data_IF_434366833084
#
_entry.id   IF_434366833084
#
_cell.length_a   1.000
_cell.length_b   1.000
_cell.length_c   1.000
_cell.angle_alpha   90.00
_cell.angle_beta   90.00
_cell.angle_gamma   90.00
#
_symmetry.space_group_name_H-M   'P 1'
#
loop_
_entity.id
_entity.type
_entity.pdbx_description
1 polymer ?
#
# COMPACT_ATOMS: atom_id res chain seq x y z
N UNK A 1 4.28 -11.02 -7.69
CA UNK A 1 4.68 -10.95 -9.31
C UNK A 1 5.55 -11.87 -10.14
N UNK A 2 5.24 -12.61 -11.08
CA UNK A 2 5.46 -13.97 -12.19
C UNK A 2 6.78 -12.88 -12.98
N UNK A 3 7.70 -13.18 -12.44
CA UNK A 3 9.43 -12.14 -13.58
C UNK A 3 8.72 -12.10 -14.74
N UNK A 4 9.14 -11.85 -15.56
CA UNK A 4 9.23 -12.28 -16.97
C UNK A 4 7.73 -12.55 -17.72
N UNK A 5 6.81 -13.07 -17.20
CA UNK A 5 5.67 -13.08 -17.54
C UNK A 5 5.01 -11.80 -18.44
N UNK A 6 4.48 -12.21 -19.32
CA UNK A 6 3.80 -11.13 -20.32
C UNK A 6 2.29 -10.24 -19.46
N UNK A 7 2.19 -8.60 -19.08
CA UNK A 7 1.14 -8.22 -18.52
C UNK A 7 -0.29 -8.88 -19.65
N UNK A 8 -1.48 -9.17 -19.25
CA UNK A 8 -2.61 -9.59 -20.20
C UNK A 8 -3.49 -8.71 -20.13
N UNK A 9 -4.25 -8.35 -21.06
CA UNK A 9 -4.96 -7.55 -21.82
C UNK A 9 -6.27 -7.78 -20.68
N UNK A 10 -7.46 -6.78 -19.98
CA UNK A 10 -8.01 -7.32 -19.46
C UNK A 10 -9.74 -6.22 -20.10
N UNK A 11 -10.12 -7.66 -21.28
CA UNK A 11 -11.06 -7.37 -21.94
C UNK A 11 -12.51 -7.59 -21.69
N UNK A 12 -12.41 -8.25 -20.70
CA UNK A 12 -13.79 -8.16 -19.31
C UNK A 12 -13.57 -8.23 -18.35
N UNK A 13 -14.25 -8.03 -17.38
CA UNK A 13 -13.79 -8.40 -15.91
C UNK A 13 -15.26 -8.61 -15.30
N UNK A 14 -15.17 -9.81 -14.82
CA UNK A 14 -15.91 -10.45 -13.49
C UNK A 14 -15.39 -10.46 -12.18
N UNK A 15 -16.15 -10.82 -11.62
CA UNK A 15 -16.24 -10.34 -9.75
C UNK A 15 -15.01 -11.18 -9.14
N UNK A 16 -14.77 -12.61 -9.99
CA UNK A 16 -14.05 -13.81 -9.48
C UNK A 16 -12.78 -13.22 -10.17
N UNK A 17 -12.76 -13.23 -11.28
CA UNK A 17 -11.46 -12.64 -12.19
C UNK A 17 -10.30 -11.45 -11.24
N UNK A 18 -11.06 -10.54 -10.71
CA UNK A 18 -10.74 -9.50 -10.44
C UNK A 18 -9.78 -9.19 -8.41
N UNK A 19 -9.68 -10.64 -8.05
CA UNK A 19 -9.05 -10.82 -7.14
C UNK A 19 -8.17 -11.73 -7.29
N UNK A 20 -7.00 -11.94 -6.80
CA UNK A 20 -5.93 -13.27 -6.50
C UNK A 20 -5.56 -13.08 -5.32
N UNK A 21 -5.25 -14.69 -4.83
CA UNK A 21 -5.00 -15.12 -3.60
C UNK A 21 -3.45 -14.70 -3.14
N UNK A 22 -3.18 -14.26 -2.44
CA UNK A 22 -1.62 -13.75 -1.87
C UNK A 22 -1.48 -14.74 -0.85
N UNK A 23 0.07 -14.77 -0.27
CA UNK A 23 0.82 -15.64 0.98
C UNK A 23 1.72 -14.14 1.43
N UNK A 24 1.56 -14.00 2.40
CA UNK A 24 2.30 -13.19 3.54
C UNK A 24 3.55 -13.83 4.25
N UNK A 25 4.72 -13.33 3.51
CA UNK A 25 5.95 -14.21 3.70
C UNK A 25 6.51 -14.20 5.24
N UNK A 26 5.97 -13.13 5.45
CA UNK A 26 6.13 -13.12 7.56
C UNK A 26 4.91 -14.00 8.08
N UNK A 27 3.68 -14.15 8.05
CA UNK A 27 2.92 -14.71 8.88
C UNK A 27 2.74 -15.48 8.29
N UNK A 28 2.95 -16.45 6.81
CA UNK A 28 1.69 -17.71 6.00
C UNK A 28 0.54 -17.19 5.68
N UNK A 29 -0.05 -15.94 6.39
CA UNK A 29 -1.69 -16.11 6.05
C UNK A 29 -2.11 -15.89 4.70
N UNK A 30 -2.89 -16.49 4.04
CA UNK A 30 -3.38 -16.96 2.63
C UNK A 30 -4.86 -15.57 2.92
N UNK A 31 -4.67 -14.53 1.82
CA UNK A 31 -6.04 -13.32 1.70
C UNK A 31 -6.04 -13.45 0.54
N UNK A 32 -7.49 -12.67 0.06
CA UNK A 32 -7.73 -12.08 -1.55
C UNK A 32 -7.37 -10.53 -1.60
N UNK A 33 -6.68 -10.40 -2.72
CA UNK A 33 -6.40 -8.88 -2.87
C UNK A 33 -6.54 -8.79 -3.94
N UNK A 34 -6.84 -7.17 -4.89
CA UNK A 34 -7.33 -7.07 -5.98
C UNK A 34 -6.20 -7.22 -6.94
N UNK A 35 -6.45 -7.85 -7.98
CA UNK A 35 -5.31 -8.04 -9.35
C UNK A 35 -4.44 -6.59 -9.40
N UNK A 36 -3.19 -6.49 -9.04
CA UNK A 36 -2.54 -5.40 -9.94
C UNK A 36 -2.85 -5.09 -11.50
N UNK A 37 -3.39 -3.58 -11.62
CA UNK A 37 -3.71 -3.53 -13.30
C UNK A 37 -2.66 -1.98 -13.42
N UNK A 38 -2.65 -1.95 -14.17
CA UNK A 38 -2.31 -0.83 -15.37
C UNK A 38 -2.65 -0.05 -16.41
N UNK A 39 -2.90 1.17 -16.08
CA UNK A 39 -4.16 2.08 -17.38
C UNK A 39 -2.54 2.10 -18.32
N UNK A 40 -3.05 1.47 -19.56
CA UNK A 40 -1.87 2.45 -20.94
C UNK A 40 -2.26 3.56 -21.52
N UNK A 41 -1.33 4.38 -22.22
CA UNK A 41 -1.98 5.73 -22.80
C UNK A 41 -2.56 5.27 -23.84
N UNK A 42 -2.38 3.99 -24.38
CA UNK A 42 -3.52 4.04 -25.80
C UNK A 42 -5.21 3.86 -25.18
N UNK A 43 -5.07 3.75 -23.85
CA UNK A 43 -6.96 3.06 -23.30
C UNK A 43 -6.82 1.77 -22.74
N UNK A 44 -5.82 1.33 -22.79
CA UNK A 44 -5.68 -0.54 -22.59
C UNK A 44 -5.44 -0.58 -21.24
N UNK A 45 -5.95 -1.57 -20.94
CA UNK A 45 -6.02 -1.96 -19.18
C UNK A 45 -5.37 -3.29 -19.01
N UNK A 46 -4.06 -3.09 -18.56
CA UNK A 46 -3.37 -4.59 -18.56
C UNK A 46 -3.02 -4.99 -16.82
N UNK A 47 -3.38 -6.16 -16.79
CA UNK A 47 -3.31 -7.20 -15.56
C UNK A 47 -1.90 -7.82 -15.43
N UNK A 48 -1.17 -7.49 -14.55
CA UNK A 48 0.24 -8.12 -14.17
C UNK A 48 -0.07 -9.12 -13.39
N UNK A 49 0.41 -10.46 -14.13
CA UNK A 49 0.67 -11.51 -13.67
C UNK A 49 1.22 -11.83 -11.99
N UNK A 50 0.51 -12.31 -11.31
CA UNK A 50 0.46 -12.69 -10.16
C UNK A 50 0.55 -13.62 -9.96
N UNK A 51 1.73 -14.64 -9.06
CA UNK A 51 2.02 -16.02 -8.74
C UNK A 51 0.92 -16.74 -7.86
N UNK A 52 -0.11 -17.62 -8.70
CA UNK A 52 -1.29 -17.90 -7.52
C UNK A 52 -0.16 -19.11 -6.34
N UNK A 53 -0.98 -18.62 -5.37
CA UNK A 53 -0.14 -19.92 -3.81
C UNK A 53 -0.50 -21.25 -4.48
N UNK A 54 -0.97 -21.68 -4.87
CA UNK A 54 -1.10 -23.06 -5.13
C UNK A 54 -0.59 -23.75 -5.90
N UNK A 55 0.29 -22.86 -6.93
CA UNK A 55 1.06 -23.42 -7.98
C UNK A 55 3.02 -23.37 -7.46
N UNK A 56 3.40 -24.86 -7.02
CA UNK A 56 4.66 -24.85 -7.29
C UNK A 56 5.33 -23.53 -7.50
N UNK A 57 6.73 -23.31 -7.01
CA UNK A 57 7.60 -22.69 -7.00
C UNK A 57 8.34 -23.07 -8.08
N UNK A 58 8.86 -22.75 -9.47
CA UNK A 58 10.03 -23.42 -10.04
C UNK A 58 11.33 -22.74 -9.28
N UNK A 59 12.08 -23.52 -9.90
CA UNK A 59 13.91 -23.33 -9.33
C UNK A 59 14.01 -22.04 -9.26
N UNK A 60 14.29 -20.98 -8.56
CA UNK A 60 15.11 -19.60 -8.64
C UNK A 60 16.26 -19.74 -9.18
N UNK A 61 16.08 -19.55 -10.57
CA UNK A 61 17.19 -18.95 -11.35
C UNK A 61 17.83 -17.46 -10.70
N UNK A 62 18.85 -17.14 -10.89
CA UNK A 62 19.17 -15.67 -10.84
C UNK A 62 18.67 -14.91 -11.16
N UNK A 63 17.53 -13.77 -10.66
CA UNK A 63 16.83 -13.03 -11.15
C UNK A 63 17.86 -11.73 -11.14
N UNK A 64 18.53 -11.37 -12.55
CA UNK A 64 18.59 -10.21 -12.56
C UNK A 64 17.97 -9.11 -12.45
N UNK A 65 17.32 -8.15 -11.40
CA UNK A 65 16.15 -7.39 -11.93
C UNK A 65 16.23 -6.75 -13.60
N UNK A 66 15.48 -6.75 -14.37
CA UNK A 66 15.37 -5.91 -15.27
C UNK A 66 15.24 -4.61 -14.77
N UNK A 67 16.06 -3.56 -14.88
CA UNK A 67 15.86 -2.14 -14.57
C UNK A 67 15.70 -1.50 -16.22
N UNK A 68 13.94 -1.07 -16.24
CA UNK A 68 13.13 -0.23 -16.70
C UNK A 68 13.56 0.80 -16.41
N UNK A 69 14.85 1.38 -17.60
CA UNK A 69 14.69 3.16 -17.68
C UNK A 69 13.50 3.54 -16.76
N UNK A 70 13.68 4.33 -15.98
CA UNK A 70 12.66 5.13 -15.47
C UNK A 70 12.54 6.59 -16.23
N UNK A 71 11.40 6.58 -16.79
CA UNK A 71 11.16 8.02 -18.14
C UNK A 71 11.75 9.24 -16.78
N UNK A 72 12.53 10.36 -17.62
CA UNK A 72 13.05 11.59 -16.60
C UNK A 72 11.71 12.19 -16.06
N UNK A 73 10.70 11.78 -16.40
CA UNK A 73 9.67 12.32 -15.81
C UNK A 73 9.12 11.67 -14.36
N UNK A 74 9.80 10.52 -14.20
CA UNK A 74 9.73 9.31 -13.19
C UNK A 74 9.96 10.04 -11.89
N UNK A 75 9.09 10.27 -10.50
CA UNK A 75 9.57 10.71 -9.23
C UNK A 75 10.64 10.00 -8.74
N UNK A 76 11.59 10.69 -8.03
CA UNK A 76 13.03 9.89 -7.71
C UNK A 76 12.47 8.72 -6.97
N UNK A 77 13.37 7.59 -7.44
CA UNK A 77 12.88 6.17 -6.40
C UNK A 77 12.66 6.70 -4.98
N UNK A 78 11.61 6.55 -4.60
CA UNK A 78 11.74 6.89 -2.96
C UNK A 78 12.75 5.72 -1.81
N UNK A 79 13.48 5.83 -1.02
CA UNK A 79 14.47 4.70 -0.63
C UNK A 79 13.30 4.15 0.03
N UNK A 80 13.34 2.88 0.45
CA UNK A 80 12.61 1.89 1.53
C UNK A 80 12.03 2.47 2.77
N UNK A 81 11.03 2.40 3.21
CA UNK A 81 10.85 3.34 4.62
C UNK A 81 10.95 2.22 5.47
N UNK A 82 11.63 2.63 6.45
CA UNK A 82 12.06 2.04 7.88
C UNK A 82 11.48 2.31 8.46
N UNK A 83 10.35 1.75 9.04
CA UNK A 83 9.38 1.30 10.25
C UNK A 83 10.02 1.52 11.43
N UNK A 84 9.38 2.51 12.42
CA UNK A 84 10.37 2.60 13.81
C UNK A 84 9.38 1.77 14.51
N UNK A 85 9.78 1.39 15.90
CA UNK A 85 8.50 0.82 16.85
C UNK A 85 8.22 1.78 17.56
N UNK A 86 7.03 1.34 17.39
CA UNK A 86 6.07 1.92 18.12
C UNK A 86 5.51 1.73 19.69
N UNK A 87 6.03 2.54 20.62
CA UNK A 87 5.85 1.88 22.16
C UNK A 87 4.44 2.58 23.10
N UNK A 88 4.34 4.00 22.59
CA UNK A 88 3.39 4.84 22.68
C UNK A 88 2.54 5.79 21.69
N UNK A 89 1.65 5.97 21.95
CA UNK A 89 0.88 6.70 21.31
C UNK A 89 1.42 8.08 20.23
N UNK A 90 2.69 8.52 21.02
CA UNK A 90 3.12 9.52 20.73
C UNK A 90 4.04 9.20 19.88
N UNK A 91 4.65 7.62 19.50
CA UNK A 91 5.38 6.99 18.86
C UNK A 91 4.77 6.82 17.42
N UNK A 92 3.19 6.56 17.32
CA UNK A 92 2.40 6.58 16.60
C UNK A 92 2.36 7.47 15.34
N UNK A 93 2.17 8.40 16.28
CA UNK A 93 2.12 9.88 15.51
C UNK A 93 3.15 10.71 14.96
N UNK A 94 4.53 10.31 15.55
CA UNK A 94 5.78 10.33 14.86
C UNK A 94 5.86 9.12 13.66
N UNK A 95 5.72 8.17 13.74
CA UNK A 95 6.10 7.07 12.63
C UNK A 95 4.71 8.04 11.57
N UNK A 96 3.73 8.12 12.02
CA UNK A 96 2.95 8.33 10.79
C UNK A 96 3.52 9.71 10.13
N UNK A 97 3.82 10.42 10.79
CA UNK A 97 4.62 11.80 10.42
C UNK A 97 6.26 11.64 9.39
N UNK A 98 6.69 10.73 9.95
CA UNK A 98 7.29 10.06 9.32
C UNK A 98 7.47 9.30 7.84
N UNK A 99 5.88 8.95 7.81
CA UNK A 99 5.31 7.78 6.79
C UNK A 99 5.39 9.11 5.72
N UNK A 100 4.24 10.22 6.13
CA UNK A 100 3.82 11.04 5.25
C UNK A 100 5.05 11.86 4.55
N UNK A 101 5.99 12.29 5.11
CA UNK A 101 7.11 13.06 4.91
C UNK A 101 8.07 11.93 3.37
N UNK A 102 8.30 10.79 4.32
CA UNK A 102 8.68 9.99 3.33
C UNK A 102 7.67 9.90 1.52
N UNK A 103 6.36 10.35 2.16
CA UNK A 103 6.06 10.23 0.99
C UNK A 103 5.55 11.11 0.30
N UNK A 104 6.10 12.33 0.31
CA UNK A 104 6.73 13.49 -0.09
C UNK A 104 5.58 14.58 0.70
N UNK A 105 5.26 14.70 1.31
CA UNK A 105 3.90 15.75 2.14
C UNK A 105 5.07 16.72 2.73
N UNK A 106 4.80 17.44 2.65
CA UNK A 106 5.82 19.24 2.91
C UNK A 106 4.91 19.27 4.49
N UNK A 107 5.95 20.15 4.94
CA UNK A 107 5.36 20.74 6.38
C UNK A 107 4.67 19.99 6.97
N UNK A 108 5.17 18.82 7.86
CA UNK A 108 4.23 17.77 8.34
C UNK A 108 4.00 18.04 9.51
N UNK A 109 2.87 19.18 10.12
CA UNK A 109 3.18 18.78 11.45
C UNK A 109 1.73 18.57 12.64
N UNK A 110 2.35 18.18 13.94
CA UNK A 110 1.15 17.94 14.79
C UNK A 110 0.66 19.41 14.62
N UNK A 111 -0.50 18.57 15.20
CA UNK A 111 -1.34 19.83 15.73
C UNK A 111 -2.19 19.69 17.27
N UNK A 112 -2.02 20.61 17.81
CA UNK A 112 -2.16 20.30 19.44
C UNK A 112 -3.20 20.46 19.87
N UNK A 113 -4.44 20.28 19.18
CA UNK A 113 -5.79 20.05 19.59
C UNK A 113 -5.88 18.84 19.75
N UNK A 114 -6.21 17.80 21.14
CA UNK A 114 -6.90 16.73 21.12
C UNK A 114 -7.99 16.64 21.43
N UNK A 115 -8.54 15.74 20.86
CA UNK A 115 -10.13 15.58 20.97
C UNK A 115 -10.63 14.28 20.31
N UNK A 116 -11.21 13.33 21.23
CA UNK A 116 -11.23 12.03 20.98
C UNK A 116 -11.42 11.19 19.48
N UNK A 117 -11.28 12.19 18.75
CA UNK A 117 -11.37 11.90 17.14
C UNK A 117 -10.58 12.51 16.44
N UNK A 118 -9.74 13.64 17.06
CA UNK A 118 -9.23 14.58 16.39
C UNK A 118 -7.85 14.50 15.62
N UNK A 119 -7.88 15.09 14.64
CA UNK A 119 -6.56 15.36 13.72
C UNK A 119 -5.21 15.72 14.41
N UNK A 120 -4.23 14.65 13.87
CA UNK A 120 -3.43 14.90 14.66
C UNK A 120 -2.07 15.30 13.86
N UNK A 121 -2.35 14.98 12.65
CA UNK A 121 -1.10 15.61 11.83
C UNK A 121 -1.81 16.70 10.64
N UNK A 122 -1.05 17.58 10.10
CA UNK A 122 -1.72 18.34 8.87
C UNK A 122 -0.15 18.63 7.96
N UNK A 123 -0.34 18.37 6.79
CA UNK A 123 1.17 19.18 5.77
C UNK A 123 -0.06 19.62 4.44
N UNK A 124 1.14 20.03 3.76
CA UNK A 124 0.73 20.81 2.68
C UNK A 124 -0.59 20.06 1.68
N UNK A 125 -1.77 20.37 1.74
CA UNK A 125 -2.76 19.66 1.10
C UNK A 125 -3.47 18.54 1.74
N UNK A 126 -3.19 18.18 2.97
CA UNK A 126 -3.53 17.07 3.46
C UNK A 126 -4.05 17.18 4.98
N UNK A 127 -5.00 16.45 5.54
CA UNK A 127 -4.96 16.74 6.80
C UNK A 127 -5.34 15.18 7.07
N UNK A 128 -4.65 15.06 8.21
CA UNK A 128 -4.48 13.33 8.50
C UNK A 128 -5.12 13.14 10.31
N UNK A 129 -6.02 12.29 10.14
CA UNK A 129 -6.79 11.39 11.41
C UNK A 129 -5.78 10.08 12.14
N UNK A 130 -4.70 10.05 13.24
CA UNK A 130 -4.17 9.19 13.20
C UNK A 130 -5.04 8.30 14.66
N UNK A 131 -4.66 7.29 14.71
CA UNK A 131 -5.16 6.19 15.49
C UNK A 131 -4.28 6.24 16.56
N UNK A 132 -3.57 6.59 17.53
CA UNK A 132 -2.78 6.97 18.40
C UNK A 132 -2.55 5.45 19.38
N UNK A 133 -3.64 4.72 19.32
CA UNK A 133 -3.65 3.25 19.97
C UNK A 133 -2.32 2.80 20.24
N UNK A 134 -1.79 2.05 21.06
CA UNK A 134 -0.72 0.90 20.84
C UNK A 134 -1.10 -0.92 21.11
N UNK A 135 -2.67 -0.78 20.93
CA UNK A 135 -3.24 -2.43 21.10
C UNK A 135 -3.03 -2.79 19.65
N UNK A 136 -3.08 -3.88 19.62
CA UNK A 136 -3.36 -4.71 17.88
C UNK A 136 -4.63 -3.96 17.53
N UNK A 137 -4.75 -4.15 16.61
CA UNK A 137 -5.37 -3.70 15.13
C UNK A 137 -6.32 -4.73 14.81
N UNK A 138 -7.30 -5.03 15.24
CA UNK A 138 -7.81 -6.52 14.74
C UNK A 138 -8.32 -6.22 12.80
N UNK A 139 -8.60 -6.97 12.31
CA UNK A 139 -8.79 -6.94 11.15
C UNK A 139 -10.34 -6.03 10.75
N UNK A 140 -11.35 -5.86 11.76
CA UNK A 140 -12.35 -5.28 12.04
C UNK A 140 -12.31 -3.99 11.79
N UNK A 141 -11.50 -3.59 12.57
CA UNK A 141 -10.96 -2.05 13.07
C UNK A 141 -10.54 -1.71 11.96
N UNK A 142 -9.56 -1.87 10.90
CA UNK A 142 -9.21 -1.80 9.84
C UNK A 142 -10.20 -1.48 8.77
N UNK A 143 -11.12 -2.54 8.76
CA UNK A 143 -12.40 -2.30 7.85
C UNK A 143 -13.19 -1.33 7.85
N UNK A 144 -13.95 -1.27 9.45
CA UNK A 144 -14.40 0.20 10.10
C UNK A 144 -13.91 0.95 9.86
N UNK A 145 -12.91 1.55 10.06
CA UNK A 145 -11.89 2.77 9.96
C UNK A 145 -11.80 3.14 8.48
N UNK A 146 -11.73 2.31 7.62
CA UNK A 146 -12.02 2.43 5.62
C UNK A 146 -13.17 2.83 5.49
N UNK A 147 -14.16 2.45 5.60
CA UNK A 147 -16.02 2.47 5.17
C UNK A 147 -16.35 3.87 6.26
N UNK A 148 -15.65 4.00 7.47
CA UNK A 148 -15.83 5.32 7.83
C UNK A 148 -15.01 6.43 6.77
N UNK A 149 -13.73 6.53 6.53
CA UNK A 149 -13.42 7.60 5.44
C UNK A 149 -14.20 7.31 4.34
N UNK A 150 -14.78 6.65 3.94
CA UNK A 150 -15.14 6.44 2.62
C UNK A 150 -16.53 7.32 2.78
N UNK A 151 -17.54 7.08 3.89
CA UNK A 151 -18.71 7.89 4.15
C UNK A 151 -18.56 9.05 4.46
N UNK A 152 -16.94 10.05 4.76
CA UNK A 152 -16.83 11.10 5.67
C UNK A 152 -16.29 11.98 4.30
N UNK A 153 -16.11 11.49 3.18
CA UNK A 153 -15.18 11.81 1.60
C UNK A 153 -16.84 12.88 0.83
#
# INVERSE_FOLDING_TARGET
LLPGAPPVPVTRRTWDEDWVTVRCTACDRRDQWPQPELCCPCGALLRIPVRPVDEPAPPAGPVTPAHIPLPRTAAHPRPSFRPRTIRTGHDAVSAAALYLTWLGYREVARVRARTAGGIDLRATGLVAQIDATTRPVELRAVECLWLNALGAS
#
